data_IF_105781518187
#
_entry.id   IF_105781518187
#
_cell.length_a   1.000
_cell.length_b   1.000
_cell.length_c   1.000
_cell.angle_alpha   90.00
_cell.angle_beta   90.00
_cell.angle_gamma   90.00
#
_symmetry.space_group_name_H-M   'P 1'
#
loop_
_entity.id
_entity.type
_entity.pdbx_description
1 polymer ?
#
# COMPACT_ATOMS: atom_id res chain seq x y z
N UNK A 1 -2.47 8.64 -4.42
CA UNK A 1 -1.46 7.50 -4.56
C UNK A 1 -1.18 6.75 -3.53
N UNK A 2 -0.62 5.22 -2.72
CA UNK A 2 0.01 5.11 -1.80
C UNK A 2 1.30 4.96 -1.82
N UNK A 3 1.95 6.15 -1.63
CA UNK A 3 3.45 6.39 -1.62
C UNK A 3 4.41 5.33 -0.68
N UNK A 4 3.92 4.99 0.61
CA UNK A 4 4.55 4.38 1.23
C UNK A 4 4.77 2.81 0.69
N UNK A 5 3.34 2.18 0.54
CA UNK A 5 3.77 0.75 -0.24
C UNK A 5 4.27 0.97 -1.68
N UNK A 6 4.45 1.78 -2.71
CA UNK A 6 5.40 1.87 -3.82
C UNK A 6 6.75 2.03 -3.06
N UNK A 7 7.46 2.95 -2.09
CA UNK A 7 8.94 2.83 -1.00
C UNK A 7 8.57 1.60 -1.16
N UNK A 8 7.92 1.01 -0.32
CA UNK A 8 8.41 -0.22 0.28
C UNK A 8 8.64 -1.32 -0.43
N UNK A 9 7.50 -1.47 -1.65
CA UNK A 9 7.91 -2.79 -2.44
C UNK A 9 9.34 -2.50 -3.47
N UNK A 10 9.60 -1.17 -3.91
CA UNK A 10 10.90 -1.12 -4.19
C UNK A 10 12.40 -1.21 -3.26
N UNK A 11 12.05 -0.81 -1.96
CA UNK A 11 13.38 -1.44 -1.21
C UNK A 11 13.45 -2.59 -0.74
N UNK A 12 12.54 -3.29 -0.46
CA UNK A 12 12.61 -4.86 -0.34
C UNK A 12 13.08 -5.48 -2.00
N UNK A 13 13.35 -5.31 -2.86
CA UNK A 13 13.42 -5.58 -4.04
C UNK A 13 13.03 -6.87 -4.28
N UNK A 14 11.58 -6.57 -3.97
CA UNK A 14 10.75 -8.03 -4.67
C UNK A 14 9.91 -7.28 -5.76
N UNK A 15 9.87 -8.52 -6.71
CA UNK A 15 9.38 -8.08 -8.01
C UNK A 15 7.45 -8.81 -7.81
N UNK A 16 7.33 -7.48 -8.46
CA UNK A 16 5.52 -7.43 -8.16
C UNK A 16 4.73 -8.85 -8.82
N UNK A 17 5.38 -9.02 -9.45
CA UNK A 17 5.11 -10.88 -10.13
C UNK A 17 4.92 -12.05 -9.13
N UNK A 18 5.87 -11.65 -8.68
CA UNK A 18 6.52 -12.78 -7.55
C UNK A 18 5.58 -12.83 -6.30
N UNK A 19 5.28 -11.39 -5.76
CA UNK A 19 4.34 -10.92 -4.46
C UNK A 19 3.29 -11.61 -4.68
N UNK A 20 2.66 -10.79 -6.10
CA UNK A 20 1.28 -10.92 -6.62
C UNK A 20 0.94 -12.81 -6.70
N UNK A 21 1.82 -13.41 -6.87
CA UNK A 21 1.79 -15.06 -7.27
C UNK A 21 1.88 -15.40 -5.52
N UNK A 22 3.13 -15.04 -4.61
CA UNK A 22 2.75 -15.76 -3.23
C UNK A 22 2.28 -15.50 -2.56
N UNK A 23 1.03 -14.06 -2.34
CA UNK A 23 -0.03 -13.97 -2.38
C UNK A 23 -0.98 -14.33 -2.83
N UNK A 24 -1.00 -15.31 -3.85
CA UNK A 24 -2.18 -15.81 -4.93
C UNK A 24 -3.45 -14.52 -5.18
N UNK A 25 -2.76 -13.34 -5.29
CA UNK A 25 -3.63 -12.19 -6.31
C UNK A 25 -2.96 -12.11 -7.66
N UNK A 26 -4.16 -11.73 -8.40
CA UNK A 26 -3.55 -10.99 -9.75
C UNK A 26 -3.38 -10.30 -9.58
N UNK A 27 -2.06 -10.28 -10.49
CA UNK A 27 -0.98 -9.31 -10.84
C UNK A 27 -1.63 -7.84 -11.18
N UNK A 28 -2.55 -8.10 -12.08
CA UNK A 28 -2.85 -6.56 -12.63
C UNK A 28 -4.26 -6.28 -11.20
N UNK A 29 -4.54 -6.49 -10.72
CA UNK A 29 -5.26 -6.33 -9.73
C UNK A 29 -4.03 -5.74 -8.28
N UNK A 30 -2.70 -6.37 -8.61
CA UNK A 30 -1.93 -5.66 -7.50
C UNK A 30 -1.40 -4.62 -7.98
N UNK A 31 -1.12 -4.24 -9.42
CA UNK A 31 -0.16 -3.63 -10.07
C UNK A 31 -1.52 -2.15 -9.74
N UNK A 32 -2.95 -2.42 -10.37
CA UNK A 32 -4.04 -1.04 -9.92
C UNK A 32 -3.91 -0.69 -8.27
N UNK A 33 -3.58 -1.87 -7.46
CA UNK A 33 -3.47 -1.26 -5.95
C UNK A 33 -2.50 -0.24 -5.81
N UNK A 34 -1.43 -0.74 -5.93
CA UNK A 34 0.25 -0.24 -6.19
C UNK A 34 0.19 1.57 -6.90
N UNK A 35 -0.50 1.38 -8.08
CA UNK A 35 -0.75 2.83 -8.49
C UNK A 35 -1.81 3.57 -8.24
N UNK A 36 -2.76 3.43 -7.04
CA UNK A 36 -3.36 3.73 -6.73
C UNK A 36 -4.97 3.72 -7.77
N UNK A 37 -5.25 2.69 -8.88
CA UNK A 37 -6.25 3.02 -10.02
C UNK A 37 -7.15 2.25 -9.10
N UNK A 38 -7.47 1.41 -8.32
CA UNK A 38 -8.17 0.69 -8.00
C UNK A 38 -7.77 0.53 -6.21
N UNK A 39 -9.02 1.00 -4.94
CA UNK A 39 -9.08 0.65 -3.55
C UNK A 39 -8.65 -0.85 -3.87
N UNK A 40 -7.78 -1.29 -2.66
CA UNK A 40 -8.27 -2.21 -1.89
C UNK A 40 -8.92 -2.59 -1.30
N UNK A 41 -9.53 -4.11 -1.28
CA UNK A 41 -10.07 -4.26 0.37
C UNK A 41 -9.75 -4.59 1.58
N UNK A 42 -10.36 -4.93 2.21
CA UNK A 42 -9.88 -5.56 3.62
C UNK A 42 -8.89 -6.48 3.98
N UNK A 43 -9.65 -7.29 3.13
CA UNK A 43 -8.48 -8.60 2.83
C UNK A 43 -7.12 -8.64 1.84
N UNK A 44 -7.01 -7.41 0.96
CA UNK A 44 -6.24 -7.52 0.10
C UNK A 44 -4.89 -6.74 1.08
N UNK A 45 -5.65 -5.34 2.10
CA UNK A 45 -4.72 -4.52 2.44
C UNK A 45 -4.01 -5.42 4.08
N UNK A 46 -5.25 -6.34 4.24
CA UNK A 46 -4.32 -7.42 4.91
C UNK A 46 -3.03 -8.03 4.79
N UNK A 47 -3.27 -8.97 3.80
CA UNK A 47 -2.44 -9.88 2.96
C UNK A 47 -0.95 -8.81 2.42
N UNK A 48 -1.17 -7.88 1.58
CA UNK A 48 -0.05 -7.00 1.59
C UNK A 48 0.67 -6.64 2.31
N UNK A 49 -0.33 -5.94 3.68
CA UNK A 49 0.82 -6.33 4.59
C UNK A 49 1.85 -6.87 5.80
N UNK A 50 1.00 -8.16 5.82
CA UNK A 50 1.51 -9.17 6.42
C UNK A 50 2.63 -9.18 5.59
N UNK A 51 2.44 -9.32 3.93
CA UNK A 51 4.02 -10.00 3.23
C UNK A 51 4.98 -9.16 3.15
N UNK A 52 4.66 -7.36 3.72
CA UNK A 52 5.49 -6.77 3.24
C UNK A 52 6.04 -6.52 5.10
N UNK A 53 5.60 -7.43 6.05
CA UNK A 53 5.87 -6.92 7.58
C UNK A 53 5.47 -5.60 7.83
N UNK A 54 4.72 -4.60 7.63
CA UNK A 54 4.53 -3.74 7.94
C UNK A 54 3.21 -3.04 8.24
N UNK A 55 2.90 -2.41 9.22
CA UNK A 55 1.74 -1.56 9.28
C UNK A 55 0.89 -1.11 8.50
N UNK A 56 -0.87 -1.58 8.27
CA UNK A 56 -1.39 -1.48 6.98
C UNK A 56 -1.94 0.12 7.09
N UNK A 57 -2.11 0.74 8.35
CA UNK A 57 -2.13 2.35 8.23
C UNK A 57 -1.40 2.73 7.90
N UNK A 58 0.04 2.66 8.29
CA UNK A 58 1.23 3.31 7.44
C UNK A 58 1.55 2.97 6.05
N UNK A 59 0.94 1.76 5.51
CA UNK A 59 1.42 1.28 4.02
C UNK A 59 0.48 2.08 3.35
N UNK A 60 -0.79 1.85 3.63
CA UNK A 60 -2.23 2.38 3.06
C UNK A 60 -2.68 3.55 3.24
N UNK A 61 -1.71 5.12 4.03
CA UNK A 61 -1.84 6.18 4.23
C UNK A 61 -1.75 6.62 3.01
N UNK A 62 -2.70 7.88 2.89
CA UNK A 62 -2.80 8.24 1.39
C UNK A 62 -2.03 9.98 1.19
N UNK A 63 -1.42 9.93 0.24
CA UNK A 63 -0.19 11.02 0.12
C UNK A 63 -1.20 12.31 1.00
N UNK A 64 -2.31 12.87 0.48
CA UNK A 64 -3.07 14.10 1.06
C UNK A 64 -2.78 13.82 2.88
N UNK A 65 -2.96 12.67 3.29
CA UNK A 65 -2.92 12.39 4.27
C UNK A 65 -1.64 12.63 4.94
N UNK A 66 -0.52 12.21 4.49
CA UNK A 66 0.79 12.21 4.42
C UNK A 66 1.10 13.67 4.68
N UNK A 67 1.01 14.37 3.74
CA UNK A 67 1.13 15.93 4.27
C UNK A 67 0.93 16.77 4.69
N UNK A 68 -0.92 16.12 5.60
CA UNK A 68 -1.48 16.83 6.27
C UNK A 68 -1.20 16.31 7.88
N UNK A 69 -0.70 15.03 8.02
CA UNK A 69 0.07 14.52 9.21
C UNK A 69 1.41 15.88 9.23
N UNK A 70 2.49 15.75 7.84
CA UNK A 70 3.57 16.49 8.15
C UNK A 70 3.53 17.79 8.77
N UNK A 71 2.21 18.62 8.18
CA UNK A 71 2.01 20.17 7.98
C UNK A 71 1.41 20.26 9.58
N UNK A 72 0.71 19.56 10.27
CA UNK A 72 0.36 19.54 11.61
C UNK A 72 -1.11 19.96 11.90
N UNK A 73 -1.99 19.70 10.20
CA UNK A 73 -3.32 19.91 9.94
C UNK A 73 -3.80 18.51 10.95
N UNK A 74 -4.29 18.20 11.67
CA UNK A 74 -4.96 17.51 12.26
C UNK A 74 -6.31 17.39 11.51
N UNK A 75 -7.55 16.61 11.14
CA UNK A 75 -8.59 16.64 11.41
C UNK A 75 -9.36 16.35 12.29
N UNK A 76 -9.87 17.66 13.43
CA UNK A 76 -10.59 17.32 14.20
C UNK A 76 -12.10 17.08 13.55
N UNK A 77 -12.56 16.19 13.58
CA UNK A 77 -13.76 15.50 13.58
C UNK A 77 -14.47 15.10 12.28
#
# INVERSE_FOLDING_TARGET
MFTNLKLLIWRSRIHQNRMAQEMQMDEAVLSRIINGYREPTTEQRQKIARYLEADEDWLFARDIELVRKRNGVSNEF
#
